data_IF_599124315539
#
_entry.id   IF_599124315539
#
_cell.length_a   1.000
_cell.length_b   1.000
_cell.length_c   1.000
_cell.angle_alpha   90.00
_cell.angle_beta   90.00
_cell.angle_gamma   90.00
#
_symmetry.space_group_name_H-M   'P 1'
#
loop_
_entity.id
_entity.type
_entity.pdbx_description
1 polymer ?
#
# COMPACT_ATOMS: atom_id res chain seq x y z
N UNK A 1 -20.57 23.43 10.18
CA UNK A 1 -18.98 23.25 10.67
C UNK A 1 -19.04 22.35 9.15
N UNK A 2 -18.14 23.15 7.91
CA UNK A 2 -17.92 22.52 6.97
C UNK A 2 -16.47 22.32 7.13
N UNK A 3 -16.41 21.25 8.25
CA UNK A 3 -14.95 21.11 7.79
C UNK A 3 -14.63 20.05 6.96
N UNK A 4 -13.91 19.96 6.18
CA UNK A 4 -13.94 18.75 4.98
C UNK A 4 -13.04 18.17 6.08
N UNK A 5 -13.45 16.76 6.50
CA UNK A 5 -13.05 15.25 6.70
C UNK A 5 -11.46 15.52 6.27
N UNK A 6 -10.25 15.72 6.92
CA UNK A 6 -8.96 15.32 6.47
C UNK A 6 -8.81 13.50 6.14
N UNK A 7 -8.91 13.37 4.78
CA UNK A 7 -9.06 11.71 4.46
C UNK A 7 -7.63 11.67 3.84
N UNK A 8 -7.09 10.32 4.53
CA UNK A 8 -5.82 9.86 3.41
C UNK A 8 -6.26 8.82 2.74
N UNK A 9 -5.66 8.95 1.47
CA UNK A 9 -6.09 7.99 0.71
C UNK A 9 -4.69 7.33 0.30
N UNK A 10 -4.95 5.80 0.33
CA UNK A 10 -3.73 5.11 -0.36
C UNK A 10 -4.54 4.61 -2.10
N UNK A 11 -4.23 4.32 -2.55
CA UNK A 11 -3.82 4.30 -3.86
C UNK A 11 -2.93 3.59 -4.93
N UNK A 12 -3.16 2.71 -5.29
CA UNK A 12 -1.53 2.43 -6.28
C UNK A 12 -2.66 2.23 -7.85
N UNK A 13 -2.38 2.39 -8.72
CA UNK A 13 -2.88 2.87 -9.85
C UNK A 13 -2.59 3.73 -10.38
N UNK A 14 -3.83 4.12 -11.91
CA UNK A 14 -4.50 5.25 -12.53
C UNK A 14 -5.56 5.59 -11.77
N UNK A 15 -5.28 6.87 -11.34
CA UNK A 15 -6.18 7.69 -10.36
C UNK A 15 -7.29 8.28 -11.42
N UNK A 16 -8.37 8.06 -11.76
CA UNK A 16 -9.55 8.40 -12.59
C UNK A 16 -9.33 10.35 -12.41
N UNK A 17 -9.74 11.16 -13.51
CA UNK A 17 -10.04 12.49 -13.98
C UNK A 17 -10.92 12.59 -12.89
N UNK A 18 -11.68 11.57 -11.91
CA UNK A 18 -12.75 12.80 -10.53
C UNK A 18 -11.56 12.02 -9.23
N UNK A 19 -10.21 11.72 -9.23
CA UNK A 19 -9.48 11.44 -8.75
C UNK A 19 -9.76 10.34 -7.56
N UNK A 20 -9.62 9.33 -8.05
CA UNK A 20 -10.74 8.04 -7.61
C UNK A 20 -10.23 6.88 -8.45
N UNK A 21 -9.47 5.97 -7.76
CA UNK A 21 -9.06 4.36 -8.28
C UNK A 21 -10.32 3.40 -8.68
N UNK A 22 -9.94 2.57 -9.00
CA UNK A 22 -10.90 1.06 -8.86
C UNK A 22 -11.02 0.69 -7.90
N UNK A 23 -9.96 0.39 -7.14
CA UNK A 23 -9.27 0.15 -5.74
C UNK A 23 -9.00 1.41 -5.07
N UNK A 24 -9.72 1.61 -3.48
CA UNK A 24 -9.09 2.15 -2.92
C UNK A 24 -9.49 1.76 -1.51
N UNK A 25 -8.28 2.23 -0.43
CA UNK A 25 -8.58 2.43 0.66
C UNK A 25 -8.88 3.78 1.35
N UNK A 26 -9.88 4.16 2.18
CA UNK A 26 -10.34 5.41 2.29
C UNK A 26 -9.86 5.55 4.08
N UNK A 27 -9.02 5.99 4.65
CA UNK A 27 -8.53 6.49 6.25
C UNK A 27 -9.30 7.79 6.16
N UNK A 28 -10.35 7.84 7.47
CA UNK A 28 -10.81 9.10 8.31
C UNK A 28 -10.22 9.15 9.47
N UNK A 29 -9.86 10.64 9.83
CA UNK A 29 -9.12 10.79 10.93
C UNK A 29 -10.10 10.90 12.05
N UNK A 30 -9.93 10.54 12.69
CA UNK A 30 -10.70 10.33 14.54
C UNK A 30 -9.60 10.77 15.62
N UNK A 31 -10.28 11.03 16.99
CA UNK A 31 -9.45 11.52 17.82
C UNK A 31 -9.65 10.64 18.89
N UNK A 32 -10.65 9.17 18.53
CA UNK A 32 -10.13 8.30 19.42
C UNK A 32 -8.93 7.52 18.72
N UNK A 33 -8.51 6.85 20.19
CA UNK A 33 -7.05 6.21 19.98
C UNK A 33 -7.30 5.00 18.88
N UNK A 34 -6.34 4.98 18.17
CA UNK A 34 -6.11 3.53 17.31
C UNK A 34 -6.03 2.56 18.33
N UNK A 35 -6.80 1.18 17.69
CA UNK A 35 -6.16 -0.17 18.25
C UNK A 35 -4.81 -0.61 18.12
N UNK A 36 -4.30 -0.93 19.21
CA UNK A 36 -2.53 -1.62 18.75
C UNK A 36 -3.04 -2.58 17.25
N UNK A 37 -2.13 -2.35 16.20
CA UNK A 37 -1.82 -3.32 14.89
C UNK A 37 -1.77 -4.83 15.14
N UNK A 38 -2.40 -5.61 15.11
CA UNK A 38 -2.97 -7.08 15.82
C UNK A 38 -2.03 -8.09 14.60
N UNK A 39 -1.39 -7.64 13.41
CA UNK A 39 -0.82 -8.18 12.42
C UNK A 39 -1.63 -8.68 11.11
N UNK A 40 -3.16 -7.77 11.06
CA UNK A 40 -3.85 -8.05 9.95
C UNK A 40 -3.47 -7.34 8.57
N UNK A 41 -3.79 -8.54 7.34
CA UNK A 41 -3.27 -7.47 6.15
C UNK A 41 -4.23 -7.57 5.34
N UNK A 42 -4.07 -6.40 4.45
CA UNK A 42 -4.69 -6.18 3.25
C UNK A 42 -4.13 -7.05 1.88
N UNK A 43 -4.80 -7.02 0.85
CA UNK A 43 -4.03 -8.01 -0.23
C UNK A 43 -4.70 -7.02 -1.24
N UNK A 44 -4.42 -5.85 -2.38
CA UNK A 44 -4.63 -5.25 -3.23
C UNK A 44 -3.89 -5.15 -4.50
N UNK A 45 -4.90 -5.05 -5.78
CA UNK A 45 -4.01 -5.52 -6.69
C UNK A 45 -3.64 -3.76 -7.22
N UNK A 46 -2.65 -4.15 -8.01
CA UNK A 46 -1.77 -2.34 -8.34
C UNK A 46 -1.50 -2.79 -9.68
N UNK A 47 -2.68 -1.57 -10.25
CA UNK A 47 -2.70 -1.28 -11.45
C UNK A 47 -3.21 -2.36 -12.91
N UNK A 48 -2.85 -1.58 -14.04
CA UNK A 48 -3.63 -2.89 -15.07
C UNK A 48 -2.25 -3.96 -15.63
N UNK A 49 -0.96 -3.10 -15.36
CA UNK A 49 -0.08 -3.97 -15.74
C UNK A 49 0.88 -4.48 -15.44
N UNK A 50 1.53 -5.22 -15.23
CA UNK A 50 3.17 -5.02 -14.89
C UNK A 50 4.21 -3.96 -14.50
N UNK A 51 3.84 -3.13 -15.37
CA UNK A 51 5.19 -1.97 -15.43
C UNK A 51 4.26 -1.28 -14.32
N UNK A 52 2.88 -0.78 -14.20
CA UNK A 52 2.41 -0.13 -12.97
C UNK A 52 2.75 -1.08 -11.58
N UNK A 53 2.48 -2.35 -11.97
CA UNK A 53 3.37 -2.82 -10.33
C UNK A 53 4.82 -2.52 -10.11
N UNK A 54 6.01 -2.64 -11.04
CA UNK A 54 6.90 -1.99 -11.02
C UNK A 54 7.21 -0.50 -10.39
N UNK A 55 6.10 0.24 -10.80
CA UNK A 55 6.09 1.83 -10.80
C UNK A 55 5.79 1.99 -9.50
N UNK A 56 4.95 1.22 -8.65
CA UNK A 56 4.66 1.47 -7.41
C UNK A 56 5.25 1.01 -6.22
N UNK A 57 6.23 -0.38 -7.03
CA UNK A 57 6.95 -0.56 -5.78
C UNK A 57 8.31 0.40 -6.07
N UNK A 58 9.02 0.75 -7.45
CA UNK A 58 10.05 2.01 -7.13
C UNK A 58 9.54 3.07 -5.82
N UNK A 59 8.39 3.42 -6.50
CA UNK A 59 7.74 4.80 -5.09
C UNK A 59 7.66 4.41 -3.85
N UNK A 60 7.40 3.02 -3.58
CA UNK A 60 7.40 2.65 -2.34
C UNK A 60 8.83 2.63 -1.32
N UNK A 61 9.67 1.64 -2.71
CA UNK A 61 11.37 1.60 -2.41
C UNK A 61 11.98 2.83 -2.15
N UNK A 62 11.44 4.39 -2.91
CA UNK A 62 11.96 5.26 -2.75
C UNK A 62 11.38 6.13 -1.72
N UNK A 63 10.29 5.80 -0.85
CA UNK A 63 9.89 6.34 -0.12
C UNK A 63 10.28 5.42 1.42
N UNK A 64 10.87 4.42 1.53
CA UNK A 64 11.62 3.62 2.09
C UNK A 64 10.35 2.94 3.44
N UNK A 65 9.32 2.68 2.57
CA UNK A 65 8.70 1.51 3.38
C UNK A 65 8.27 0.20 3.00
N UNK A 66 9.17 0.08 2.11
CA UNK A 66 9.17 -1.77 1.79
C UNK A 66 9.40 -2.68 2.81
N UNK A 67 8.67 -3.46 3.03
CA UNK A 67 8.50 -4.39 4.61
C UNK A 67 8.60 -5.96 3.95
N UNK A 68 9.05 -6.58 4.70
CA UNK A 68 9.16 -7.99 4.45
C UNK A 68 8.11 -8.23 6.20
N UNK A 69 7.27 -8.84 5.72
CA UNK A 69 6.41 -9.94 6.89
C UNK A 69 7.06 -10.89 7.77
N UNK A 70 8.05 -11.24 8.59
CA UNK A 70 8.71 -12.39 9.35
C UNK A 70 7.96 -14.19 8.90
N UNK A 71 6.56 -13.69 9.15
CA UNK A 71 5.98 -14.85 8.88
C UNK A 71 6.02 -15.46 7.49
N UNK A 72 5.87 -14.97 6.69
CA UNK A 72 6.01 -15.16 5.13
C UNK A 72 7.47 -15.55 4.39
N UNK A 73 7.59 -16.71 3.79
CA UNK A 73 8.88 -16.90 3.00
C UNK A 73 9.64 -16.19 2.15
N UNK A 74 8.33 -15.09 1.30
CA UNK A 74 8.24 -14.27 0.03
C UNK A 74 9.07 -13.02 0.30
N UNK A 75 10.64 -12.94 0.55
CA UNK A 75 10.99 -11.71 0.59
C UNK A 75 11.69 -11.01 -0.01
N UNK A 76 10.49 -10.13 -0.47
CA UNK A 76 10.65 -9.13 -1.55
C UNK A 76 11.07 -7.87 -1.12
N UNK A 77 12.35 -7.74 -0.92
CA UNK A 77 13.44 -6.45 -0.58
C UNK A 77 13.89 -5.84 -1.74
N UNK A 78 13.75 -5.98 -2.87
CA UNK A 78 14.12 -5.16 -4.46
C UNK A 78 12.98 -5.87 -5.61
N UNK A 79 12.91 -5.04 -6.55
CA UNK A 79 12.21 -5.31 -7.55
C UNK A 79 12.56 -6.35 -8.15
N UNK A 80 13.68 -7.00 -8.11
CA UNK A 80 13.33 -7.89 -8.88
C UNK A 80 12.84 -9.37 -7.85
N UNK A 81 12.86 -9.15 -6.44
CA UNK A 81 12.46 -10.04 -5.87
C UNK A 81 10.68 -9.78 -5.98
N UNK A 82 10.42 -8.46 -6.17
CA UNK A 82 8.71 -8.53 -5.91
C UNK A 82 8.57 -8.39 -7.22
N UNK A 83 9.60 -8.87 -8.71
CA UNK A 83 8.56 -9.41 -9.75
C UNK A 83 8.68 -11.00 -9.42
N UNK A 84 10.14 -12.04 -8.97
CA UNK A 84 9.97 -13.40 -8.64
C UNK A 84 8.58 -13.32 -7.94
N UNK A 85 8.44 -13.30 -6.70
CA UNK A 85 7.14 -13.00 -6.02
C UNK A 85 5.79 -12.67 -6.24
N UNK A 86 5.86 -11.97 -7.70
CA UNK A 86 4.36 -10.97 -8.20
C UNK A 86 3.78 -10.42 -7.02
N UNK A 87 4.68 -9.95 -5.62
CA UNK A 87 4.01 -9.37 -4.89
C UNK A 87 5.15 -8.34 -3.68
N UNK A 88 4.72 -7.36 -3.29
CA UNK A 88 5.27 -6.87 -2.62
C UNK A 88 4.49 -6.44 -1.38
N UNK A 89 5.38 -6.17 -0.04
CA UNK A 89 4.85 -5.35 1.15
C UNK A 89 5.18 -4.14 1.89
N UNK A 90 4.06 -3.30 1.90
CA UNK A 90 4.56 -2.59 3.10
C UNK A 90 3.54 -2.17 4.43
N UNK A 91 4.26 -1.85 5.69
CA UNK A 91 3.20 -1.84 6.82
C UNK A 91 2.84 -0.32 7.75
N UNK A 92 3.68 0.45 6.80
CA UNK A 92 3.44 1.83 7.88
C UNK A 92 2.80 2.66 6.57
N UNK A 93 1.88 3.82 7.02
CA UNK A 93 1.29 4.76 6.33
C UNK A 93 2.28 5.64 6.98
N UNK A 94 2.63 6.67 6.36
CA UNK A 94 3.88 7.88 6.65
C UNK A 94 3.15 9.09 6.30
N UNK A 95 2.74 10.09 7.16
CA UNK A 95 2.92 11.62 6.79
C UNK A 95 3.91 12.05 6.25
N UNK A 96 3.89 12.18 4.98
CA UNK A 96 5.06 12.55 3.54
C UNK A 96 5.58 13.85 4.11
N UNK A 97 5.08 14.79 4.99
CA UNK A 97 5.51 16.34 5.53
C UNK A 97 6.88 15.84 6.92
N UNK A 98 6.22 14.99 7.29
CA UNK A 98 6.76 14.42 8.78
C UNK A 98 7.81 13.78 8.64
N UNK A 99 7.08 12.47 7.72
CA UNK A 99 8.08 10.91 8.07
C UNK A 99 7.55 9.93 8.99
N UNK A 100 6.61 10.37 9.78
CA UNK A 100 6.05 9.90 10.74
C UNK A 100 5.35 8.92 10.26
N UNK A 101 5.03 7.65 11.03
CA UNK A 101 3.50 6.55 10.71
C UNK A 101 2.41 7.43 11.14
N UNK A 102 1.34 7.41 10.65
CA UNK A 102 0.22 7.98 11.41
C UNK A 102 -0.59 6.76 11.01
N UNK A 103 -0.52 5.51 10.42
CA UNK A 103 -0.81 4.65 10.65
C UNK A 103 -0.70 3.37 10.56
N UNK A 104 -0.86 1.85 10.98
CA UNK A 104 0.22 0.59 10.68
C UNK A 104 -1.26 -0.27 10.05
N UNK A 105 -0.88 -0.39 9.14
CA UNK A 105 -2.00 -1.82 8.69
C UNK A 105 -1.07 -2.51 7.34
N UNK A 106 -0.29 -3.96 7.52
CA UNK A 106 -0.04 -4.39 6.41
C UNK A 106 -0.65 -4.76 5.00
N UNK A 107 -0.49 -4.01 3.80
CA UNK A 107 -0.45 -4.12 2.61
C UNK A 107 -0.04 -4.71 1.65
N UNK A 108 -0.76 -5.98 1.58
CA UNK A 108 0.34 -7.19 0.35
C UNK A 108 -0.50 -6.27 -1.03
N UNK A 109 1.08 -5.91 -1.76
CA UNK A 109 0.41 -5.43 -3.00
C UNK A 109 1.09 -6.58 -4.36
N UNK A 110 -0.04 -6.86 -4.84
CA UNK A 110 0.03 -8.10 -5.59
C UNK A 110 0.25 -7.57 -7.29
N UNK A 111 1.13 -7.55 -7.82
CA UNK A 111 1.16 -7.47 -9.75
C UNK A 111 -0.46 -8.46 -10.33
N UNK A 112 -0.84 -7.97 -11.50
CA UNK A 112 -1.93 -9.06 -12.46
C UNK A 112 -1.50 -9.77 -12.59
N UNK A 113 0.20 -10.37 -12.81
CA UNK A 113 0.64 -11.54 -12.78
C UNK A 113 0.50 -12.38 -11.28
N UNK A 114 0.22 -12.31 -10.86
CA UNK A 114 0.28 -12.82 -8.85
C UNK A 114 -0.68 -14.18 -9.35
N UNK A 115 -0.75 -15.44 -8.70
CA UNK A 115 -1.24 -16.78 -9.43
C UNK A 115 -2.49 -16.62 -8.49
N UNK A 116 -3.27 -15.51 -7.52
CA UNK A 116 -4.60 -15.26 -7.54
C UNK A 116 -5.54 -14.20 -8.21
N UNK A 117 -4.74 -13.73 -9.06
CA UNK A 117 -5.43 -12.78 -9.93
C UNK A 117 -6.81 -13.54 -10.50
N UNK A 118 -7.93 -12.69 -10.97
CA UNK A 118 -9.02 -13.07 -11.00
C UNK A 118 -9.13 -13.16 -12.66
#
# INVERSE_FOLDING_TARGET
QDGADDVAIVCCGKISASGRPTQCLIFRESDEPTPPYDGHHVAMYVGDTKDDFEHVYKNCEKAGVVWVNPRFSDKATSLEGAKRYKQFRFKDILDLETGKTVFTLEHEMRSVEHSAWP
#
